data_IF_310754359996
#
_entry.id   IF_310754359996
#
_cell.length_a   1.000
_cell.length_b   1.000
_cell.length_c   1.000
_cell.angle_alpha   90.00
_cell.angle_beta   90.00
_cell.angle_gamma   90.00
#
_symmetry.space_group_name_H-M   'P 1'
#
loop_
_entity.id
_entity.type
_entity.pdbx_description
1 polymer ?
#
# COMPACT_ATOMS: atom_id res chain seq x y z
N UNK A 1 47.90 -10.49 20.59
CA UNK A 1 46.43 -11.27 20.33
C UNK A 1 45.44 -10.18 20.60
N UNK A 2 45.85 -9.47 21.76
CA UNK A 2 44.77 -8.35 22.22
C UNK A 2 44.05 -7.47 21.23
N UNK A 3 45.27 -6.79 20.87
CA UNK A 3 45.29 -5.73 19.45
C UNK A 3 44.61 -6.34 18.27
N UNK A 4 44.66 -7.16 17.84
CA UNK A 4 43.93 -8.30 16.41
C UNK A 4 42.71 -8.13 17.15
N UNK A 5 41.89 -8.63 17.97
CA UNK A 5 40.69 -9.35 18.52
C UNK A 5 40.36 -7.57 18.56
N UNK A 6 40.63 -6.63 19.35
CA UNK A 6 39.90 -4.92 19.31
C UNK A 6 39.88 -4.54 17.70
N UNK A 7 40.62 -4.86 16.32
CA UNK A 7 40.56 -4.43 15.57
C UNK A 7 39.78 -5.12 14.59
N UNK A 8 39.42 -6.19 14.74
CA UNK A 8 38.55 -7.55 14.44
C UNK A 8 37.09 -7.06 14.99
N UNK A 9 37.25 -6.43 16.15
CA UNK A 9 35.69 -5.98 16.54
C UNK A 9 35.22 -4.93 15.92
N UNK A 10 35.85 -3.53 16.08
CA UNK A 10 35.73 -2.28 15.25
C UNK A 10 35.29 -2.80 14.22
N UNK A 11 36.14 -3.76 13.23
CA UNK A 11 35.47 -4.15 11.82
C UNK A 11 34.17 -4.47 12.08
N UNK A 12 33.89 -5.60 12.87
CA UNK A 12 32.69 -5.77 12.90
C UNK A 12 31.66 -5.35 13.29
N UNK A 13 31.60 -3.85 14.26
CA UNK A 13 30.64 -3.18 14.42
C UNK A 13 30.86 -1.87 13.37
N UNK A 14 31.60 -1.41 12.47
CA UNK A 14 31.37 -0.85 11.58
C UNK A 14 30.42 -1.38 10.72
N UNK A 15 30.78 -2.95 10.09
CA UNK A 15 29.83 -3.77 8.81
C UNK A 15 28.17 -3.63 9.72
N UNK A 16 27.88 -3.73 10.76
CA UNK A 16 26.82 -3.74 11.31
C UNK A 16 26.32 -2.50 11.90
N UNK A 17 26.98 -1.41 11.39
CA UNK A 17 26.34 -0.04 11.56
C UNK A 17 26.16 0.07 10.07
N UNK A 18 27.15 -0.30 9.38
CA UNK A 18 26.70 -0.13 7.90
C UNK A 18 25.91 -0.65 7.32
N UNK A 19 25.05 -1.93 8.01
CA UNK A 19 24.12 -3.37 7.40
C UNK A 19 23.05 -2.14 8.25
N UNK A 20 22.52 -1.93 9.14
CA UNK A 20 21.60 -1.16 9.80
C UNK A 20 21.57 0.43 9.22
N UNK A 21 22.40 1.00 8.78
CA UNK A 21 22.18 2.27 7.65
C UNK A 21 21.58 2.02 6.45
N UNK A 22 22.17 0.61 6.11
CA UNK A 22 21.52 0.27 4.82
C UNK A 22 20.02 -0.56 4.88
N UNK A 23 19.79 -1.28 5.84
CA UNK A 23 18.28 -1.49 5.84
C UNK A 23 17.22 0.08 6.22
N UNK A 24 18.02 0.89 6.85
CA UNK A 24 16.63 2.25 7.02
C UNK A 24 16.72 2.63 5.56
N UNK A 25 17.60 2.52 4.88
CA UNK A 25 17.70 3.75 3.37
C UNK A 25 16.39 2.63 2.69
N UNK A 26 16.70 1.38 2.84
CA UNK A 26 15.87 0.51 2.52
C UNK A 26 14.34 0.64 2.73
N UNK A 27 13.79 0.68 3.77
CA UNK A 27 12.88 0.69 4.20
C UNK A 27 12.40 2.24 3.56
N UNK A 28 12.92 3.51 3.91
CA UNK A 28 12.45 4.79 3.51
C UNK A 28 12.11 4.97 2.39
N UNK A 29 12.94 4.53 1.44
CA UNK A 29 12.09 4.15 -0.28
C UNK A 29 11.27 3.34 -0.33
N UNK A 30 11.20 2.03 -0.08
CA UNK A 30 10.53 1.19 -0.52
C UNK A 30 9.39 0.50 0.41
N UNK A 31 9.51 0.97 1.61
CA UNK A 31 8.45 0.76 2.80
C UNK A 31 8.28 -0.65 3.11
N UNK A 32 9.04 -1.82 2.73
CA UNK A 32 8.81 -3.51 2.64
C UNK A 32 8.49 -3.69 3.69
N UNK A 33 8.86 -3.17 5.03
CA UNK A 33 8.36 -3.48 6.21
C UNK A 33 6.76 -3.28 6.99
N UNK A 34 6.65 -1.90 6.33
CA UNK A 34 5.66 -1.38 6.59
C UNK A 34 4.17 -1.73 5.53
N UNK A 35 4.76 -2.23 4.22
CA UNK A 35 3.98 -3.54 3.35
C UNK A 35 3.28 -4.38 4.34
N UNK A 36 4.60 -5.63 4.22
CA UNK A 36 4.01 -6.87 5.39
C UNK A 36 3.41 -5.79 6.59
N UNK A 37 3.56 -5.45 7.42
CA UNK A 37 2.90 -4.97 8.59
C UNK A 37 1.74 -4.58 8.21
N UNK A 38 1.14 -4.20 7.56
CA UNK A 38 -0.29 -3.26 6.68
C UNK A 38 -1.17 -4.72 6.18
N UNK A 39 -0.36 -5.50 5.09
CA UNK A 39 -1.08 -7.09 4.81
C UNK A 39 -1.16 -7.71 5.52
N UNK A 40 -0.52 -8.14 6.47
CA UNK A 40 -0.33 -9.25 7.41
C UNK A 40 -1.13 -9.15 8.78
N UNK A 41 -0.87 -8.22 9.38
CA UNK A 41 -1.60 -7.17 10.69
C UNK A 41 -2.25 -6.83 10.56
N UNK A 42 -2.64 -6.03 9.41
CA UNK A 42 -4.04 -4.97 9.62
C UNK A 42 -4.85 -5.71 8.45
N UNK A 43 -3.96 -6.36 7.65
CA UNK A 43 -5.12 -6.72 6.35
C UNK A 43 -5.10 -5.69 5.22
N UNK A 44 -4.60 -4.44 5.47
CA UNK A 44 -4.56 -3.38 4.55
C UNK A 44 -3.84 -3.62 3.13
N UNK A 45 -4.19 -3.31 2.09
CA UNK A 45 -3.44 -3.05 0.96
C UNK A 45 -3.41 -1.50 0.44
N UNK A 46 -2.36 -1.25 0.75
CA UNK A 46 -1.74 0.23 -0.06
C UNK A 46 -0.97 -0.09 -1.39
N UNK A 47 -0.91 0.93 -1.96
CA UNK A 47 -0.55 1.06 -3.42
C UNK A 47 0.87 2.15 -3.06
N UNK A 48 1.34 2.24 -2.33
CA UNK A 48 2.22 3.33 -1.72
C UNK A 48 3.08 3.78 -2.49
N UNK A 49 2.61 4.66 -4.16
CA UNK A 49 2.99 5.54 -4.59
C UNK A 49 2.67 6.92 -3.86
N UNK A 50 4.09 7.35 -4.64
CA UNK A 50 4.39 8.61 -4.74
C UNK A 50 3.65 9.88 -5.37
N UNK A 51 3.10 11.03 -4.67
CA UNK A 51 2.44 12.14 -5.73
C UNK A 51 2.13 11.90 -6.90
N UNK A 52 3.59 12.54 -7.75
CA UNK A 52 3.81 11.93 -8.66
C UNK A 52 3.48 11.14 -9.84
N UNK A 53 3.20 10.08 -9.47
CA UNK A 53 2.92 9.12 -9.44
C UNK A 53 1.22 8.70 -9.79
N UNK A 54 0.69 9.39 -9.17
CA UNK A 54 -0.87 9.39 -8.55
C UNK A 54 -1.58 9.93 -9.93
N UNK A 55 -2.38 9.55 -10.49
CA UNK A 55 -3.20 10.30 -11.72
C UNK A 55 -4.38 11.61 -11.08
N UNK A 56 -4.46 12.21 -12.09
CA UNK A 56 -5.33 13.52 -11.27
C UNK A 56 -6.43 13.26 -10.76
N UNK A 57 -7.00 13.95 -10.20
CA UNK A 57 -8.26 13.84 -9.51
C UNK A 57 -9.15 14.00 -10.53
N UNK A 58 -9.56 14.49 -11.40
CA UNK A 58 -10.43 14.25 -12.32
C UNK A 58 -10.47 12.96 -13.11
N UNK A 59 -9.40 12.36 -13.45
CA UNK A 59 -9.07 11.76 -14.15
C UNK A 59 -9.92 10.25 -13.61
N UNK A 60 -9.46 10.05 -12.09
CA UNK A 60 -10.04 9.40 -10.96
C UNK A 60 -11.42 9.61 -10.78
N UNK A 61 -11.75 10.50 -11.19
CA UNK A 61 -13.50 10.97 -10.77
C UNK A 61 -14.30 10.56 -11.92
N UNK A 62 -13.39 10.48 -13.10
CA UNK A 62 -14.04 10.18 -14.57
C UNK A 62 -14.01 8.77 -14.50
N UNK A 63 -12.86 8.00 -14.25
CA UNK A 63 -12.78 6.26 -14.17
C UNK A 63 -13.79 5.89 -13.05
N UNK A 64 -13.97 6.53 -11.81
CA UNK A 64 -15.16 5.87 -10.75
C UNK A 64 -16.52 5.92 -11.30
N UNK A 65 -16.85 7.51 -12.17
CA UNK A 65 -18.04 7.06 -12.76
C UNK A 65 -18.27 6.52 -14.01
N UNK A 66 -17.47 6.28 -14.68
CA UNK A 66 -17.62 5.24 -15.93
C UNK A 66 -17.71 4.02 -15.42
N UNK A 67 -16.85 3.44 -14.54
CA UNK A 67 -17.42 2.15 -13.74
C UNK A 67 -17.97 1.73 -12.77
N UNK A 68 -18.78 2.68 -12.41
CA UNK A 68 -20.18 2.65 -11.20
C UNK A 68 -21.06 1.16 -11.16
N UNK A 69 -21.01 1.02 -11.75
CA UNK A 69 -21.44 -0.66 -11.86
C UNK A 69 -20.60 -1.54 -11.37
N UNK A 70 -19.51 -1.67 -11.69
CA UNK A 70 -18.07 -2.51 -11.24
C UNK A 70 -18.28 -2.22 -9.85
N UNK A 71 -18.25 -0.78 -9.10
CA UNK A 71 -18.29 -0.13 -7.71
C UNK A 71 -19.39 -0.98 -7.30
N UNK A 72 -20.71 -0.82 -7.48
CA UNK A 72 -22.08 -1.39 -6.78
C UNK A 72 -21.93 -2.99 -6.70
N UNK A 73 -21.32 -3.52 -7.61
CA UNK A 73 -20.88 -4.80 -7.71
C UNK A 73 -20.13 -5.29 -6.72
N UNK A 74 -18.96 -4.45 -6.12
CA UNK A 74 -18.13 -4.56 -5.08
C UNK A 74 -18.93 -4.41 -3.94
N UNK A 75 -19.81 -2.99 -3.63
CA UNK A 75 -20.96 -2.89 -2.79
C UNK A 75 -21.71 -3.65 -2.18
N UNK A 76 -21.85 -4.43 -3.03
CA UNK A 76 -23.26 -5.63 -3.10
C UNK A 76 -22.39 -6.86 -2.15
N UNK A 77 -21.44 -6.93 -2.13
CA UNK A 77 -20.43 -8.20 -1.61
C UNK A 77 -20.90 -8.71 -0.27
N UNK A 78 -20.79 -7.42 0.33
CA UNK A 78 -21.40 -7.43 1.77
C UNK A 78 -21.53 -5.87 2.40
N UNK A 79 -23.37 -5.65 2.06
CA UNK A 79 -23.54 -4.35 2.46
C UNK A 79 -23.59 -3.90 2.97
N UNK A 80 -23.18 -2.51 3.76
CA UNK A 80 -23.04 -2.08 4.88
C UNK A 80 -21.42 -1.74 5.39
N UNK A 81 -20.95 -3.20 5.26
CA UNK A 81 -19.72 -3.48 5.29
C UNK A 81 -18.45 -3.14 4.52
N UNK A 82 -19.00 -3.06 3.32
CA UNK A 82 -18.03 -2.58 2.29
C UNK A 82 -18.36 -1.60 1.67
N UNK A 83 -17.30 -0.32 1.14
CA UNK A 83 -17.67 1.18 0.90
C UNK A 83 -16.45 1.45 -0.45
N UNK A 84 -16.84 2.57 -0.90
CA UNK A 84 -15.49 2.84 -2.11
C UNK A 84 -15.51 4.48 -1.80
N UNK A 85 -14.40 4.73 -1.92
CA UNK A 85 -14.49 6.42 -1.80
C UNK A 85 -13.04 6.86 -2.48
N UNK A 86 -13.36 8.11 -3.32
CA UNK A 86 -11.94 8.71 -3.71
C UNK A 86 -11.58 9.60 -3.05
N UNK A 87 -10.65 9.14 -2.75
CA UNK A 87 -9.16 10.18 -1.96
C UNK A 87 -8.40 11.15 -2.52
N UNK A 88 -7.72 12.27 -1.93
CA UNK A 88 -7.17 13.30 -2.60
C UNK A 88 -5.83 12.99 -1.67
N UNK A 89 -5.12 12.55 -1.93
CA UNK A 89 -4.15 12.33 -0.52
C UNK A 89 -3.01 13.23 -1.22
N UNK A 90 -2.89 14.25 -2.36
CA UNK A 90 -2.21 15.08 -2.83
C UNK A 90 -2.85 15.98 -3.95
N UNK A 91 -1.97 17.32 -3.76
CA UNK A 91 -3.26 18.68 -4.49
C UNK A 91 -3.56 17.75 -5.55
N UNK A 92 -4.78 18.11 -5.70
CA UNK A 92 -5.15 17.78 -6.99
C UNK A 92 -5.33 16.51 -8.18
N UNK A 93 -4.43 15.45 -7.02
CA UNK A 93 -4.21 13.90 -7.36
C UNK A 93 -4.59 12.84 -6.62
N UNK A 94 -5.73 11.97 -7.29
CA UNK A 94 -6.79 11.10 -6.96
C UNK A 94 -6.14 9.44 -6.79
N UNK A 95 -6.30 8.62 -5.95
CA UNK A 95 -7.00 7.33 -5.85
C UNK A 95 -8.27 7.23 -5.60
N UNK A 96 -8.47 5.65 -5.54
CA UNK A 96 -9.87 4.99 -4.80
C UNK A 96 -9.09 4.36 -3.54
N UNK A 97 -9.89 4.27 -2.20
CA UNK A 97 -9.97 3.75 -1.29
C UNK A 97 -11.35 2.75 -1.24
N UNK A 98 -11.09 1.20 -1.17
CA UNK A 98 -12.05 0.66 -0.54
C UNK A 98 -11.65 0.08 0.55
N UNK A 99 -12.80 0.42 1.34
CA UNK A 99 -13.11 -0.07 2.77
C UNK A 99 -13.67 -1.39 3.02
N UNK A 100 -13.46 -2.26 4.03
CA UNK A 100 -14.03 -3.71 4.09
C UNK A 100 -14.44 -4.55 5.43
N UNK A 101 -14.80 -5.06 5.97
CA UNK A 101 -15.12 -5.64 7.39
C UNK A 101 -14.36 -6.77 7.24
N UNK A 102 -13.95 -7.82 6.50
CA UNK A 102 -13.58 -8.51 6.80
C UNK A 102 -11.83 -9.18 5.36
N UNK A 103 -11.35 -10.13 5.95
CA UNK A 103 -9.97 -10.63 5.04
C UNK A 103 -11.26 -11.54 3.73
N UNK A 104 -11.75 -12.12 4.23
CA UNK A 104 -12.79 -12.90 3.06
C UNK A 104 -13.37 -11.73 2.16
N UNK A 105 -13.39 -10.43 2.46
CA UNK A 105 -14.31 -9.47 1.97
C UNK A 105 -13.05 -8.86 0.81
N UNK A 106 -11.99 -8.51 1.28
CA UNK A 106 -10.42 -8.40 0.68
C UNK A 106 -10.52 -9.27 -0.56
N UNK A 107 -10.84 -10.32 -0.23
CA UNK A 107 -10.35 -11.11 -1.27
C UNK A 107 -11.18 -11.12 -2.81
N UNK A 108 -12.43 -11.34 -1.94
CA UNK A 108 -13.40 -10.83 -3.44
C UNK A 108 -13.35 -9.80 -4.16
N UNK A 109 -12.72 -8.57 -3.28
CA UNK A 109 -12.84 -7.96 -3.78
C UNK A 109 -11.80 -7.46 -4.83
N UNK A 110 -10.40 -7.88 -3.99
CA UNK A 110 -9.25 -8.34 -5.22
C UNK A 110 -9.89 -9.11 -6.33
N UNK A 111 -10.54 -10.20 -6.30
CA UNK A 111 -11.23 -10.98 -7.47
C UNK A 111 -11.80 -10.29 -8.46
N UNK A 112 -12.39 -9.25 -8.01
CA UNK A 112 -13.78 -8.94 -9.06
C UNK A 112 -12.70 -7.56 -9.62
N UNK A 113 -11.67 -6.93 -8.79
CA UNK A 113 -10.70 -5.89 -9.60
C UNK A 113 -10.11 -6.43 -10.48
N UNK A 114 -9.64 -7.75 -10.49
CA UNK A 114 -9.09 -9.00 -11.25
C UNK A 114 -7.43 -7.95 -11.57
N UNK A 115 -7.15 -6.74 -11.19
CA UNK A 115 -5.77 -6.29 -11.24
C UNK A 115 -5.46 -5.67 -10.00
N UNK A 116 -3.89 -5.16 -10.33
CA UNK A 116 -3.52 -4.42 -9.27
C UNK A 116 -4.32 -2.96 -9.06
N UNK A 117 -4.07 -2.52 -10.25
CA UNK A 117 -5.44 -1.61 -10.63
C UNK A 117 -6.97 -1.58 -10.68
N UNK A 118 -8.00 -0.40 -10.24
CA UNK A 118 -9.10 -0.64 -10.62
C UNK A 118 -8.88 0.75 -11.93
N UNK A 119 -8.98 -0.08 -13.12
CA UNK A 119 -9.09 0.28 -14.81
C UNK A 119 -7.97 1.38 -14.76
N UNK A 120 -6.93 1.28 -14.27
CA UNK A 120 -5.28 1.94 -14.51
C UNK A 120 -5.47 3.10 -13.07
N UNK A 121 -6.15 3.13 -12.32
CA UNK A 121 -6.61 3.70 -11.30
C UNK A 121 -5.24 3.14 -9.82
N UNK A 122 -4.71 3.62 -9.47
CA UNK A 122 -4.43 3.09 -7.75
C UNK A 122 -5.16 2.95 -6.73
N UNK A 123 -5.11 1.87 -6.48
CA UNK A 123 -6.31 2.03 -4.90
C UNK A 123 -5.62 1.32 -4.05
N UNK A 124 -6.61 1.33 -2.65
CA UNK A 124 -6.25 0.96 -1.37
C UNK A 124 -7.19 0.12 -0.74
N UNK A 125 -7.03 -0.74 0.00
CA UNK A 125 -7.81 -1.46 0.57
C UNK A 125 -7.63 -1.67 2.13
N UNK A 126 -8.75 -0.86 2.85
CA UNK A 126 -8.53 -1.08 3.86
C UNK A 126 -9.32 -1.69 5.22
N UNK A 127 -9.17 -2.92 5.79
CA UNK A 127 -9.71 -3.10 7.09
C UNK A 127 -10.61 -2.25 7.97
N UNK A 128 -11.53 -2.09 8.05
CA UNK A 128 -12.23 -1.40 9.10
C UNK A 128 -13.33 -2.36 9.88
#
# INVERSE_FOLDING_TARGET
MEILRKRTMIILSGIILILCISVSIIEANSKVFRKIIDERIYDNRNHYLTCDKLPSLTDTERVYQEHIDVIRQILEINPGYIGAEIQSPCSGKGNILFWYGSHKDRLVIEKVIGSETFYGIPYNLQNR
#
